data_IF_589838627339
#
_entry.id   IF_589838627339
#
_cell.length_a   1.000
_cell.length_b   1.000
_cell.length_c   1.000
_cell.angle_alpha   90.00
_cell.angle_beta   90.00
_cell.angle_gamma   90.00
#
_symmetry.space_group_name_H-M   'P 1'
#
loop_
_entity.id
_entity.type
_entity.pdbx_description
1 polymer ?
#
# COMPACT_ATOMS: atom_id res chain seq x y z
N UNK A 1 5.25 7.55 4.30
CA UNK A 1 4.98 5.76 4.00
C UNK A 1 5.54 5.29 2.53
N UNK A 2 6.46 4.28 2.57
CA UNK A 2 6.80 3.50 1.11
C UNK A 2 5.67 2.49 0.95
N UNK A 3 5.40 2.12 -0.43
CA UNK A 3 4.84 0.67 -1.34
C UNK A 3 5.93 0.39 -1.75
N UNK A 4 5.93 -1.09 -2.01
CA UNK A 4 7.44 -1.87 -2.39
C UNK A 4 6.32 -3.11 -2.77
N UNK A 5 6.91 -3.54 -3.94
CA UNK A 5 6.66 -4.68 -4.99
C UNK A 5 7.14 -5.78 -3.89
N UNK A 6 6.03 -6.99 -3.40
CA UNK A 6 6.43 -8.29 -3.16
C UNK A 6 7.17 -9.19 -3.27
N UNK A 7 7.12 -9.29 -4.64
CA UNK A 7 8.18 -10.36 -5.22
C UNK A 7 9.40 -9.86 -5.16
N UNK A 8 9.92 -8.69 -5.85
CA UNK A 8 10.73 -8.05 -6.11
C UNK A 8 11.62 -7.39 -5.22
N UNK A 9 11.03 -6.81 -4.12
CA UNK A 9 11.28 -5.80 -3.87
C UNK A 9 11.38 -4.57 -4.15
N UNK A 10 11.24 -4.14 -5.33
CA UNK A 10 11.25 -2.87 -6.06
C UNK A 10 10.17 -2.11 -5.04
N UNK A 11 10.53 -0.48 -5.25
CA UNK A 11 10.16 0.76 -4.17
C UNK A 11 8.98 0.84 -5.52
N UNK A 12 7.93 0.82 -5.45
CA UNK A 12 6.97 1.22 -6.47
C UNK A 12 6.37 2.91 -6.28
N UNK A 13 6.28 3.42 -4.78
CA UNK A 13 5.83 4.66 -4.08
C UNK A 13 6.50 5.25 -3.13
N UNK A 14 6.95 6.04 -2.94
CA UNK A 14 8.07 6.44 -2.03
C UNK A 14 6.91 8.15 -1.32
N UNK A 15 7.34 8.24 -0.01
CA UNK A 15 7.00 9.42 0.95
C UNK A 15 5.15 9.57 0.43
N UNK A 16 4.48 8.43 0.31
CA UNK A 16 2.89 8.00 0.42
C UNK A 16 2.57 8.90 1.87
N UNK A 17 1.91 10.41 2.11
CA UNK A 17 1.52 10.75 2.89
C UNK A 17 -0.24 10.26 3.88
N UNK A 18 -0.21 10.02 4.77
CA UNK A 18 -0.90 9.47 5.09
C UNK A 18 -1.61 10.35 6.66
N UNK A 19 -2.52 11.24 6.55
CA UNK A 19 -3.00 12.12 7.52
C UNK A 19 -4.04 11.74 8.78
N UNK A 20 -4.67 10.59 8.19
CA UNK A 20 -5.61 9.80 9.45
C UNK A 20 -5.47 8.15 9.26
N UNK A 21 -6.16 7.75 9.80
CA UNK A 21 -6.47 6.05 9.48
C UNK A 21 -7.98 5.79 8.81
N UNK A 22 -8.49 7.05 8.87
CA UNK A 22 -9.94 6.81 7.83
C UNK A 22 -9.26 7.04 6.53
N UNK A 23 -8.44 7.85 6.48
CA UNK A 23 -8.05 8.21 4.67
C UNK A 23 -6.78 7.01 4.44
N UNK A 24 -6.47 6.12 4.98
CA UNK A 24 -5.34 5.38 4.76
C UNK A 24 -5.52 4.85 3.66
N UNK A 25 -6.79 4.04 3.00
CA UNK A 25 -6.53 3.49 2.30
C UNK A 25 -6.42 4.21 0.94
N UNK A 26 -7.56 5.40 0.95
CA UNK A 26 -7.70 6.68 0.01
C UNK A 26 -6.56 6.90 -0.31
N UNK A 27 -5.63 7.01 0.44
CA UNK A 27 -4.33 7.63 0.20
C UNK A 27 -3.12 6.64 -0.41
N UNK A 28 -3.39 5.31 0.36
CA UNK A 28 -2.68 3.98 -0.52
C UNK A 28 -2.63 4.18 -1.93
N UNK A 29 -4.52 3.91 -2.30
CA UNK A 29 -4.77 3.51 -3.46
C UNK A 29 -4.96 5.22 -4.54
N UNK A 30 -4.70 6.21 -3.93
CA UNK A 30 -4.60 7.48 -4.74
C UNK A 30 -3.19 7.31 -5.43
N UNK A 31 -2.13 7.19 -4.16
CA UNK A 31 -0.73 7.23 -4.39
C UNK A 31 -0.14 6.06 -5.77
N UNK A 32 -1.00 4.64 -5.71
CA UNK A 32 -0.66 4.22 -6.63
C UNK A 32 -1.19 3.77 -7.95
N UNK A 33 -2.88 4.83 -7.80
CA UNK A 33 -3.41 5.07 -9.26
C UNK A 33 -2.50 6.12 -9.31
N UNK A 34 -1.87 7.02 -9.54
CA UNK A 34 -1.15 8.70 -9.46
C UNK A 34 0.20 7.77 -10.33
N UNK A 35 0.63 6.75 -9.88
CA UNK A 35 1.93 6.45 -10.21
C UNK A 35 1.53 5.25 -11.32
N UNK A 36 0.56 4.72 -11.90
CA UNK A 36 0.05 4.31 -12.98
C UNK A 36 0.43 2.30 -12.24
N UNK A 37 0.80 2.15 -11.39
CA UNK A 37 1.42 0.87 -10.87
C UNK A 37 0.62 0.03 -11.43
N UNK A 38 0.70 -1.18 -11.93
CA UNK A 38 0.15 -2.24 -12.37
C UNK A 38 -0.48 -3.11 -11.51
N UNK A 39 -1.22 -3.89 -11.72
CA UNK A 39 -1.98 -5.01 -10.48
C UNK A 39 -0.36 -5.90 -9.77
N UNK A 40 -0.57 -5.53 -8.55
CA UNK A 40 0.55 -6.75 -7.70
C UNK A 40 0.30 -6.52 -6.67
N UNK A 41 1.16 -7.85 -5.91
CA UNK A 41 1.09 -8.04 -4.44
C UNK A 41 2.27 -6.98 -4.25
N UNK A 42 1.87 -6.69 -2.99
CA UNK A 42 2.53 -5.04 -2.34
C UNK A 42 2.39 -5.19 -0.53
N UNK A 43 3.41 -4.44 -0.02
CA UNK A 43 3.77 -4.13 1.21
C UNK A 43 4.28 -3.04 1.18
N UNK A 44 3.93 -3.02 2.84
CA UNK A 44 4.84 -1.07 3.03
C UNK A 44 5.55 -1.13 4.26
N UNK A 45 6.54 -0.10 3.75
CA UNK A 45 7.60 0.47 4.86
C UNK A 45 7.52 1.66 5.56
N UNK A 46 8.17 1.71 6.68
CA UNK A 46 7.95 3.18 7.00
C UNK A 46 6.71 3.97 7.33
N UNK A 47 5.96 2.72 8.09
CA UNK A 47 4.62 2.82 8.37
C UNK A 47 4.12 3.91 9.40
N UNK A 48 3.29 4.84 9.47
CA UNK A 48 2.49 5.43 10.66
C UNK A 48 2.66 4.52 11.98
N UNK A 49 2.48 4.87 12.91
CA UNK A 49 2.78 3.94 14.15
C UNK A 49 1.60 3.58 14.42
N UNK A 50 0.29 4.43 14.17
CA UNK A 50 -0.99 4.15 14.10
C UNK A 50 -1.74 3.57 12.89
N UNK A 51 -1.02 3.12 11.61
CA UNK A 51 -1.78 2.02 10.59
C UNK A 51 -1.02 0.52 10.79
N UNK A 52 0.57 0.87 11.81
CA UNK A 52 1.23 -0.74 11.30
C UNK A 52 0.73 -2.12 11.69
N UNK A 53 -0.05 -1.70 12.85
CA UNK A 53 -1.38 -2.69 13.10
C UNK A 53 -2.33 -3.42 11.90
N UNK A 54 -2.86 -2.00 11.29
CA UNK A 54 -3.79 -2.14 10.44
C UNK A 54 -3.02 -2.90 8.71
N UNK A 55 -1.71 -2.76 8.19
CA UNK A 55 -1.21 -2.75 7.20
C UNK A 55 -0.46 -3.86 7.50
N UNK A 56 0.42 -4.33 8.72
CA UNK A 56 1.08 -5.49 8.96
C UNK A 56 0.18 -6.77 9.28
N UNK A 57 -1.04 -6.97 9.26
CA UNK A 57 -1.87 -8.04 9.81
C UNK A 57 -2.19 -8.73 8.56
N UNK A 58 -2.25 -8.31 7.81
CA UNK A 58 -2.47 -8.91 6.36
C UNK A 58 -1.64 -8.67 5.07
N UNK A 59 -1.81 -9.61 4.23
CA UNK A 59 -1.39 -9.26 2.74
C UNK A 59 -1.94 -8.51 2.05
N UNK A 60 -1.56 -7.75 1.02
CA UNK A 60 -2.51 -6.97 0.28
C UNK A 60 -2.06 -7.19 -1.02
N UNK A 61 -2.75 -7.27 -1.81
CA UNK A 61 -3.09 -7.02 -3.23
C UNK A 61 -3.67 -5.92 -4.06
N UNK A 62 -2.27 -5.16 -4.94
CA UNK A 62 -3.27 -3.73 -5.53
C UNK A 62 -3.90 -4.45 -6.82
N UNK A 63 -4.93 -4.41 -6.80
CA UNK A 63 -6.11 -5.05 -8.28
C UNK A 63 -5.74 -3.80 -9.79
N UNK A 64 -5.55 -2.82 -9.54
CA UNK A 64 -5.00 -1.84 -10.39
C UNK A 64 -6.25 -0.98 -10.36
N UNK A 65 -7.21 -1.40 -9.20
CA UNK A 65 -8.52 0.04 -8.71
C UNK A 65 -8.58 -0.06 -7.16
N UNK A 66 -8.33 -0.77 -6.72
CA UNK A 66 -8.39 -0.93 -5.01
C UNK A 66 -7.64 -1.94 -4.41
N UNK A 67 -7.11 -1.51 -3.66
CA UNK A 67 -6.32 -2.29 -2.48
C UNK A 67 -7.07 -3.96 -1.83
N UNK A 68 -6.80 -4.62 -1.75
CA UNK A 68 -7.47 -5.65 -1.81
C UNK A 68 -6.53 -6.72 -0.72
N UNK A 69 -7.22 -7.80 0.35
CA UNK A 69 -6.66 -8.04 0.89
C UNK A 69 -6.21 -9.58 -0.03
N UNK A 70 -5.21 -9.77 0.37
CA UNK A 70 -4.45 -11.42 -0.42
C UNK A 70 -5.07 -12.54 0.31
N UNK A 71 -5.82 -13.71 -0.17
CA UNK A 71 -6.03 -14.63 0.20
C UNK A 71 -5.27 -15.65 -0.76
N UNK A 72 -4.71 -16.80 -0.68
CA UNK A 72 -4.22 -17.73 -1.05
C UNK A 72 -5.64 -18.57 -1.63
#
# INVERSE_FOLDING_TARGET
MTIINQENGEILVQNVKVSSLETLFLSIEHALKTNEIEPQRIFFKNIPQEAKKKLLSKDWYWNGSKLEIYQD
#
